data_IF_364081851904
#
_entry.id   IF_364081851904
#
_cell.length_a   1.000
_cell.length_b   1.000
_cell.length_c   1.000
_cell.angle_alpha   90.00
_cell.angle_beta   90.00
_cell.angle_gamma   90.00
#
_symmetry.space_group_name_H-M   'P 1'
#
loop_
_entity.id
_entity.type
_entity.pdbx_description
1 polymer ?
#
# COMPACT_ATOMS: atom_id res chain seq x y z
N UNK A 1 -5.02 21.40 40.88
CA UNK A 1 -3.62 21.43 39.82
C UNK A 1 -3.69 19.38 39.37
N UNK A 2 -3.15 19.36 37.96
CA UNK A 2 -2.45 18.67 37.23
C UNK A 2 -3.39 17.38 37.26
N UNK A 3 -3.59 16.43 36.22
CA UNK A 3 -3.58 16.83 34.65
C UNK A 3 -4.73 15.57 34.42
N UNK A 4 -5.24 16.33 33.19
CA UNK A 4 -6.02 15.74 31.99
C UNK A 4 -5.22 14.71 31.11
N UNK A 5 -5.42 13.56 31.38
CA UNK A 5 -5.19 12.52 30.31
C UNK A 5 -5.38 12.51 29.49
N UNK A 6 -5.47 13.53 28.39
CA UNK A 6 -5.85 12.82 26.70
C UNK A 6 -5.40 11.87 26.29
N UNK A 7 -6.06 11.30 26.39
CA UNK A 7 -6.20 9.39 25.56
C UNK A 7 -6.34 10.43 24.09
N UNK A 8 -5.17 10.16 23.79
CA UNK A 8 -5.23 10.23 21.67
C UNK A 8 -5.54 8.99 21.29
N UNK A 9 -6.55 8.96 20.45
CA UNK A 9 -7.08 7.26 19.66
C UNK A 9 -6.33 7.74 18.58
N UNK A 10 -5.54 7.15 18.06
CA UNK A 10 -4.94 7.35 16.87
C UNK A 10 -4.88 6.20 15.88
N UNK A 11 -6.04 6.85 14.85
CA UNK A 11 -6.43 5.95 14.01
C UNK A 11 -5.89 5.79 12.75
N UNK A 12 -5.54 4.25 12.42
CA UNK A 12 -4.64 4.14 10.79
C UNK A 12 -5.47 3.11 10.08
N UNK A 13 -5.68 3.31 8.83
CA UNK A 13 -6.00 1.89 7.87
C UNK A 13 -4.67 1.85 6.93
N UNK A 14 -4.68 0.35 6.64
CA UNK A 14 -3.58 0.34 5.57
C UNK A 14 -4.29 -0.39 4.85
N UNK A 15 -3.64 0.07 2.99
CA UNK A 15 -4.16 -0.29 1.89
C UNK A 15 -3.05 -1.15 0.99
N UNK A 16 -2.98 -2.05 -0.05
CA UNK A 16 -2.12 -2.52 -0.32
C UNK A 16 -2.68 -2.34 -1.75
N UNK A 17 -1.85 -1.76 -2.49
CA UNK A 17 -1.77 -1.42 -4.31
C UNK A 17 -1.22 -2.12 -5.44
N UNK A 18 -1.48 -2.29 -5.96
CA UNK A 18 -0.98 -3.52 -7.40
C UNK A 18 -0.86 -2.07 -8.48
N UNK A 19 0.37 -1.91 -8.41
CA UNK A 19 0.13 -0.79 -9.97
C UNK A 19 1.16 -1.66 -11.34
N UNK A 20 0.73 -1.51 -12.58
CA UNK A 20 1.09 -1.85 -13.71
C UNK A 20 1.78 -0.35 -13.97
N UNK A 21 3.03 -0.39 -14.51
CA UNK A 21 3.41 0.73 -15.36
C UNK A 21 4.11 0.37 -16.67
N UNK A 22 3.61 0.03 -17.96
CA UNK A 22 4.13 -0.01 -19.23
C UNK A 22 4.05 1.47 -19.73
N UNK A 23 5.92 1.69 -19.89
CA UNK A 23 5.93 2.81 -20.29
C UNK A 23 6.93 2.16 -21.60
N UNK A 24 6.25 2.26 -22.46
CA UNK A 24 7.09 2.37 -23.94
C UNK A 24 7.27 3.96 -24.21
N UNK A 25 8.26 4.02 -24.43
CA UNK A 25 9.14 5.16 -24.39
C UNK A 25 8.75 5.91 -25.46
N UNK A 26 8.49 7.23 -25.83
CA UNK A 26 9.13 8.75 -26.61
C UNK A 26 9.07 9.65 -26.14
N UNK A 27 10.01 10.62 -26.20
CA UNK A 27 10.58 11.64 -25.95
C UNK A 27 9.68 12.94 -26.62
N UNK A 28 9.45 13.82 -25.77
CA UNK A 28 10.05 15.16 -26.37
C UNK A 28 10.27 16.43 -25.26
N UNK A 29 10.93 17.53 -25.16
CA UNK A 29 11.70 19.02 -25.14
C UNK A 29 10.67 19.95 -25.01
N UNK A 30 11.14 20.75 -23.50
CA UNK A 30 10.86 22.36 -23.54
C UNK A 30 9.50 22.68 -23.48
N UNK A 31 9.13 23.18 -21.94
CA UNK A 31 9.69 25.06 -22.07
C UNK A 31 9.57 24.98 -20.55
N UNK A 32 9.97 26.22 -20.19
CA UNK A 32 10.03 27.12 -19.11
C UNK A 32 9.24 27.76 -19.12
N UNK A 33 8.40 28.37 -17.94
CA UNK A 33 7.86 29.48 -17.43
C UNK A 33 8.24 29.34 -16.26
N UNK A 34 8.62 30.43 -15.98
CA UNK A 34 8.93 30.65 -14.15
C UNK A 34 7.63 32.32 -13.94
N UNK A 35 6.92 32.10 -13.00
CA UNK A 35 6.60 33.69 -12.10
C UNK A 35 6.19 33.32 -10.86
N UNK A 36 7.71 34.21 -10.14
CA UNK A 36 7.62 35.24 -8.67
C UNK A 36 6.48 34.64 -7.71
N UNK A 37 6.76 34.22 -6.57
CA UNK A 37 6.45 34.75 -5.90
C UNK A 37 5.41 35.53 -4.87
N UNK A 38 4.40 34.84 -3.84
CA UNK A 38 3.91 35.98 -3.07
C UNK A 38 3.91 34.74 -1.53
N UNK A 39 4.19 35.15 -0.74
CA UNK A 39 4.57 35.23 0.62
C UNK A 39 3.60 35.20 1.85
N UNK A 40 3.62 33.97 2.27
CA UNK A 40 2.45 33.75 3.34
C UNK A 40 2.95 32.48 4.15
N UNK A 41 3.90 32.77 5.14
CA UNK A 41 4.73 32.25 6.74
C UNK A 41 4.22 31.45 7.36
N UNK A 42 3.42 30.48 7.17
CA UNK A 42 2.96 29.86 8.35
C UNK A 42 3.53 29.12 8.64
N UNK A 43 4.42 29.04 9.58
CA UNK A 43 5.40 28.16 9.97
C UNK A 43 4.89 26.94 10.58
N UNK A 44 4.08 25.49 9.60
CA UNK A 44 4.12 24.56 10.17
C UNK A 44 5.54 24.04 11.05
N UNK A 45 5.49 24.19 12.09
CA UNK A 45 6.69 23.05 12.88
C UNK A 45 6.53 21.74 12.73
N UNK A 46 7.18 21.52 11.27
CA UNK A 46 7.52 20.08 11.24
C UNK A 46 8.15 19.29 12.03
N UNK A 47 7.39 18.51 13.15
CA UNK A 47 7.99 17.86 14.10
C UNK A 47 9.03 16.96 13.71
N UNK A 48 10.28 16.84 13.74
CA UNK A 48 11.45 16.46 13.25
C UNK A 48 11.25 14.92 13.77
N UNK A 49 10.40 13.70 13.11
CA UNK A 49 10.47 12.43 13.58
C UNK A 49 11.53 12.08 13.76
N UNK A 50 11.87 11.74 15.34
CA UNK A 50 13.04 11.05 15.54
C UNK A 50 12.96 9.41 15.59
N UNK A 51 13.61 8.91 14.58
CA UNK A 51 13.88 7.03 14.49
C UNK A 51 13.49 6.67 15.96
N UNK A 52 13.16 5.84 15.93
CA UNK A 52 12.77 5.32 17.33
C UNK A 52 14.04 4.49 17.71
N UNK A 53 14.85 5.02 18.80
CA UNK A 53 16.06 4.42 19.30
C UNK A 53 15.63 2.94 19.78
N UNK A 54 14.19 2.44 20.29
CA UNK A 54 13.93 1.07 20.86
C UNK A 54 14.50 -0.10 20.43
N UNK A 55 14.85 -0.84 21.08
CA UNK A 55 14.94 -2.59 20.04
C UNK A 55 14.05 -3.01 19.31
N UNK A 56 14.37 -3.47 18.33
CA UNK A 56 13.54 -3.91 17.13
C UNK A 56 13.34 -5.34 18.02
N UNK A 57 12.06 -5.75 18.35
CA UNK A 57 11.61 -6.76 19.27
C UNK A 57 11.23 -7.90 17.90
N UNK A 58 11.24 -9.36 17.31
CA UNK A 58 11.02 -10.15 16.96
C UNK A 58 9.48 -10.81 16.71
N UNK A 59 8.61 -9.51 17.41
CA UNK A 59 7.17 -9.94 17.22
C UNK A 59 6.28 -9.45 16.24
N UNK A 60 5.72 -10.41 15.29
CA UNK A 60 5.46 -10.30 13.87
C UNK A 60 4.11 -10.25 14.19
N UNK A 61 3.22 -9.93 13.03
CA UNK A 61 1.66 -10.06 13.10
C UNK A 61 1.68 -10.31 12.12
N UNK A 62 0.93 -11.45 11.28
CA UNK A 62 0.76 -12.41 10.13
C UNK A 62 -0.72 -12.59 9.76
N UNK A 63 -1.08 -12.01 8.18
CA UNK A 63 -2.14 -12.50 7.61
C UNK A 63 -1.68 -13.46 6.86
N UNK A 64 -2.20 -14.36 7.23
CA UNK A 64 -1.61 -15.69 6.55
C UNK A 64 -2.73 -16.44 5.81
N UNK A 65 -3.73 -15.99 5.83
CA UNK A 65 -5.06 -16.09 5.29
C UNK A 65 -5.77 -17.48 4.68
N UNK A 66 -5.49 -18.07 6.72
CA UNK A 66 -5.82 -19.60 6.01
C UNK A 66 -7.14 -20.11 6.06
N UNK A 67 -7.93 -19.29 6.66
CA UNK A 67 -9.52 -19.92 7.01
C UNK A 67 -10.28 -18.78 6.13
N UNK A 68 -10.46 -17.47 6.51
CA UNK A 68 -10.39 -15.93 5.93
C UNK A 68 -10.03 -15.26 5.58
N UNK A 69 -10.45 -14.16 4.97
CA UNK A 69 -9.77 -12.83 4.51
C UNK A 69 -9.03 -12.02 5.18
N UNK A 70 -9.43 -12.67 6.66
CA UNK A 70 -8.57 -11.65 8.36
C UNK A 70 -9.26 -9.87 7.88
N UNK A 71 -10.40 -9.78 7.32
CA UNK A 71 -11.07 -8.23 7.04
C UNK A 71 -10.35 -7.67 5.99
N UNK A 72 -9.54 -8.49 5.05
CA UNK A 72 -9.47 -7.63 3.80
C UNK A 72 -10.28 -7.72 3.03
N UNK A 73 -10.41 -6.46 1.96
CA UNK A 73 -11.29 -6.45 1.27
C UNK A 73 -10.54 -5.88 0.15
N UNK A 74 -12.12 -5.81 -1.32
CA UNK A 74 -12.00 -5.17 -2.12
C UNK A 74 -12.66 -3.78 -1.89
N UNK A 75 -11.97 -2.66 -1.68
CA UNK A 75 -12.54 -1.53 -1.39
C UNK A 75 -14.35 -0.69 -2.05
N UNK A 76 -15.22 -0.54 -1.42
CA UNK A 76 -16.23 -0.12 -1.97
C UNK A 76 -15.69 1.25 -3.13
N UNK A 77 -15.04 1.89 -2.05
CA UNK A 77 -14.80 3.22 -3.01
C UNK A 77 -13.92 3.18 -4.28
N UNK A 78 -13.58 1.87 -4.38
CA UNK A 78 -12.58 1.72 -5.77
C UNK A 78 -13.32 1.50 -6.70
N UNK A 79 -14.66 0.95 -6.57
CA UNK A 79 -15.25 0.25 -7.57
C UNK A 79 -15.82 1.41 -8.81
N UNK A 80 -16.33 2.60 -8.17
CA UNK A 80 -16.81 3.78 -8.76
C UNK A 80 -15.17 4.61 -9.83
N UNK A 81 -14.27 3.68 -9.85
CA UNK A 81 -13.20 4.36 -10.61
C UNK A 81 -13.32 3.45 -11.90
N UNK A 82 -13.18 4.27 -13.12
CA UNK A 82 -13.09 3.99 -14.52
C UNK A 82 -11.60 3.18 -14.55
N UNK A 83 -9.95 3.34 -13.43
CA UNK A 83 -9.24 2.71 -13.81
C UNK A 83 -9.08 1.02 -12.88
N UNK A 84 -9.90 1.06 -12.05
CA UNK A 84 -10.09 -0.01 -11.04
C UNK A 84 -10.64 -1.39 -11.77
N UNK A 85 -9.96 -2.40 -11.42
CA UNK A 85 -10.05 -3.66 -12.45
C UNK A 85 -9.97 -4.98 -11.46
N UNK A 86 -9.61 -5.31 -10.06
CA UNK A 86 -10.51 -5.94 -9.42
C UNK A 86 -11.81 -6.48 -9.34
N UNK A 87 -11.98 -7.66 -9.73
CA UNK A 87 -13.15 -8.29 -9.79
C UNK A 87 -13.77 -9.28 -8.50
N UNK A 88 -12.71 -9.85 -8.09
CA UNK A 88 -13.23 -10.70 -6.55
C UNK A 88 -11.98 -10.71 -5.94
N UNK A 89 -12.28 -11.11 -4.52
CA UNK A 89 -11.10 -11.49 -3.47
C UNK A 89 -11.83 -13.05 -2.61
N UNK A 90 -10.42 -13.72 -2.58
CA UNK A 90 -11.34 -14.98 -1.67
C UNK A 90 -9.91 -15.69 -1.48
N UNK A 91 -10.22 -16.93 -0.62
CA UNK A 91 -9.33 -17.77 -0.22
C UNK A 91 -8.96 -18.58 -1.10
N UNK A 92 -7.70 -18.78 -1.40
CA UNK A 92 -7.29 -19.86 -2.36
C UNK A 92 -6.19 -21.08 -1.95
N UNK A 93 -6.09 -22.22 -2.12
CA UNK A 93 -5.22 -23.28 -1.93
C UNK A 93 -4.51 -23.98 -3.09
N UNK A 94 -4.41 -22.75 -4.33
CA UNK A 94 -3.60 -23.28 -5.50
C UNK A 94 -2.08 -22.82 -5.38
N UNK A 95 -2.06 -21.65 -4.56
CA UNK A 95 -0.56 -21.39 -4.35
C UNK A 95 -0.48 -20.57 -3.24
N UNK A 96 0.35 -20.60 -2.59
CA UNK A 96 1.03 -20.69 -0.98
C UNK A 96 1.99 -20.57 -0.93
N UNK A 97 3.04 -19.60 0.05
CA UNK A 97 4.13 -19.38 0.17
C UNK A 97 4.62 -19.92 1.77
N UNK A 98 3.33 -20.15 2.59
CA UNK A 98 3.15 -20.33 3.71
C UNK A 98 1.74 -21.05 4.31
N UNK A 99 1.70 -22.47 5.24
CA UNK A 99 0.51 -22.88 5.33
C UNK A 99 -0.34 -23.27 4.42
N UNK A 100 -1.43 -23.19 4.23
CA UNK A 100 -2.76 -23.83 3.72
C UNK A 100 -3.21 -22.71 2.82
N UNK A 101 -3.29 -21.46 2.55
CA UNK A 101 -4.03 -20.50 1.92
C UNK A 101 -3.19 -19.64 1.72
N UNK A 102 -3.94 -18.69 0.73
CA UNK A 102 -3.29 -17.31 0.61
C UNK A 102 -4.84 -16.46 0.03
N UNK A 103 -4.61 -15.27 -0.22
CA UNK A 103 -5.40 -14.27 -0.18
C UNK A 103 -5.18 -14.38 -1.91
N UNK A 104 -6.31 -14.42 -2.71
CA UNK A 104 -6.35 -14.45 -3.93
C UNK A 104 -7.26 -13.38 -4.67
N UNK A 105 -6.54 -12.54 -5.51
CA UNK A 105 -7.47 -11.46 -5.97
C UNK A 105 -7.61 -11.51 -7.60
N UNK A 106 -8.93 -11.71 -8.23
CA UNK A 106 -9.36 -12.03 -9.27
C UNK A 106 -9.28 -10.70 -10.15
N UNK A 107 -8.21 -10.10 -11.40
CA UNK A 107 -7.96 -8.77 -12.02
C UNK A 107 -8.28 -9.22 -13.36
N UNK A 108 -8.17 -7.95 -14.23
CA UNK A 108 -8.57 -8.15 -15.45
C UNK A 108 -7.47 -7.29 -15.81
N UNK A 109 -6.33 -6.79 -16.18
CA UNK A 109 -5.82 -5.64 -16.77
C UNK A 109 -5.68 -5.66 -18.26
N UNK A 110 -5.98 -4.31 -18.81
CA UNK A 110 -6.40 -4.05 -20.10
C UNK A 110 -4.83 -3.68 -21.34
N UNK A 111 -3.95 -3.62 -20.29
CA UNK A 111 -2.44 -3.86 -20.75
C UNK A 111 -2.12 -1.69 -21.47
N UNK A 112 -3.45 -0.71 -21.59
CA UNK A 112 -3.53 0.26 -22.60
C UNK A 112 -3.53 1.20 -21.89
N UNK A 113 -4.28 1.18 -20.04
CA UNK A 113 -4.05 2.46 -20.04
C UNK A 113 -3.51 1.86 -18.06
N UNK A 114 -3.45 2.89 -17.56
CA UNK A 114 -2.94 3.22 -16.32
C UNK A 114 -4.25 2.24 -15.32
N UNK A 115 -4.06 1.31 -14.61
CA UNK A 115 -5.26 0.45 -14.07
C UNK A 115 -4.20 -0.01 -12.85
N UNK A 116 -5.22 -0.28 -11.56
CA UNK A 116 -5.20 -0.99 -10.58
C UNK A 116 -6.01 -2.00 -9.67
N UNK A 117 -5.89 -2.97 -9.37
CA UNK A 117 -5.97 -3.98 -7.99
C UNK A 117 -5.85 -3.66 -6.85
N UNK A 118 -6.85 -3.41 -6.03
CA UNK A 118 -6.81 -3.08 -5.01
C UNK A 118 -7.57 -4.04 -3.55
N UNK A 119 -6.38 -3.98 -2.66
CA UNK A 119 -6.91 -4.57 -1.52
C UNK A 119 -6.68 -3.58 -0.49
N UNK A 120 -7.49 -3.79 0.40
CA UNK A 120 -7.51 -2.44 2.11
C UNK A 120 -7.88 -3.85 3.42
N UNK A 121 -7.61 -2.98 4.65
CA UNK A 121 -8.34 -3.49 5.60
C UNK A 121 -8.87 -2.73 6.02
N UNK A 122 -10.13 -2.24 6.75
CA UNK A 122 -11.08 -1.20 6.69
C UNK A 122 -10.69 -1.25 8.35
N UNK A 123 -9.21 -1.40 9.03
CA UNK A 123 -9.58 -1.44 10.77
C UNK A 123 -8.65 -0.28 10.46
N UNK A 124 -8.67 -0.12 12.30
CA UNK A 124 -7.33 0.47 12.87
C UNK A 124 -6.70 -0.65 13.35
N UNK A 125 -5.31 -0.30 12.71
CA UNK A 125 -3.99 -0.74 12.96
C UNK A 125 -2.92 0.51 14.38
N UNK A 126 -2.92 -0.51 15.03
CA UNK A 126 -1.75 0.36 15.91
C UNK A 126 -0.18 0.12 15.39
N UNK A 127 0.36 0.42 14.11
CA UNK A 127 1.42 0.23 13.67
C UNK A 127 2.62 1.08 14.57
N UNK A 128 2.61 1.60 15.85
CA UNK A 128 3.26 2.81 16.35
C UNK A 128 4.62 1.52 17.07
N UNK A 129 4.37 0.47 17.41
CA UNK A 129 5.86 -0.57 17.68
C UNK A 129 6.09 -1.14 17.03
N UNK A 130 5.61 -0.96 15.22
CA UNK A 130 6.04 -1.57 14.05
C UNK A 130 7.23 -0.39 13.62
N UNK A 131 8.25 -1.44 12.59
CA UNK A 131 8.97 -0.26 11.94
C UNK A 131 8.89 -0.92 9.89
N UNK A 132 8.57 -2.09 9.87
CA UNK A 132 8.25 -2.33 8.85
C UNK A 132 6.61 -3.13 8.73
N UNK A 133 5.84 -2.63 7.42
CA UNK A 133 5.52 -3.91 6.62
C UNK A 133 6.17 -4.93 5.72
N UNK A 134 5.56 -5.60 5.52
CA UNK A 134 5.67 -6.29 4.50
C UNK A 134 4.54 -7.46 3.55
N UNK A 135 4.24 -7.39 2.06
CA UNK A 135 4.02 -8.49 1.67
C UNK A 135 4.49 -9.00 0.65
N UNK A 136 3.88 -10.18 0.66
CA UNK A 136 4.62 -11.61 -0.72
C UNK A 136 3.50 -11.86 -1.98
N UNK A 137 3.56 -11.32 -2.91
CA UNK A 137 3.04 -11.74 -4.17
C UNK A 137 3.35 -12.58 -5.25
N UNK A 138 2.84 -13.29 -5.26
CA UNK A 138 2.56 -14.58 -6.43
C UNK A 138 1.85 -13.96 -7.44
N UNK A 139 2.60 -13.81 -8.96
CA UNK A 139 1.55 -13.79 -10.17
C UNK A 139 1.79 -14.69 -10.88
N UNK A 140 0.80 -15.29 -11.39
CA UNK A 140 0.85 -16.73 -12.21
C UNK A 140 1.95 -16.64 -12.97
N UNK A 141 2.38 -17.45 -13.98
CA UNK A 141 3.24 -17.59 -14.88
C UNK A 141 3.03 -17.10 -16.68
N UNK A 142 1.29 -16.92 -16.68
CA UNK A 142 0.93 -16.89 -17.69
C UNK A 142 0.60 -14.93 -17.57
N UNK A 143 0.61 -14.37 -16.65
CA UNK A 143 0.42 -12.90 -16.38
C UNK A 143 1.11 -12.11 -17.00
N UNK A 144 0.40 -11.09 -17.85
CA UNK A 144 1.47 -10.01 -18.22
C UNK A 144 2.41 -9.65 -17.80
N UNK A 145 3.50 -9.08 -18.53
CA UNK A 145 4.53 -8.72 -17.77
C UNK A 145 4.38 -7.53 -17.43
N UNK A 146 5.16 -6.67 -16.60
CA UNK A 146 5.06 -5.16 -16.21
C UNK A 146 4.35 -4.84 -14.84
N UNK A 147 4.08 -5.71 -14.70
CA UNK A 147 3.14 -5.81 -12.87
C UNK A 147 4.30 -5.23 -12.04
N UNK A 148 3.54 -3.98 -11.23
CA UNK A 148 4.10 -3.76 -10.03
C UNK A 148 3.40 -4.05 -9.17
N UNK A 149 4.03 -3.65 -7.74
CA UNK A 149 3.46 -3.57 -6.48
C UNK A 149 3.81 -2.32 -5.87
N UNK A 150 2.58 -1.75 -4.95
CA UNK A 150 3.39 -0.85 -3.52
C UNK A 150 2.44 -0.90 -2.52
N UNK A 151 2.80 -0.46 -1.29
CA UNK A 151 1.96 0.17 -0.16
C UNK A 151 1.86 1.27 -0.50
N UNK A 152 0.31 1.62 -0.23
CA UNK A 152 -0.49 3.16 0.06
C UNK A 152 -1.50 2.81 1.93
N UNK A 153 -0.52 3.91 2.11
CA UNK A 153 -0.88 3.98 3.88
C UNK A 153 -1.74 5.38 4.30
N UNK A 154 -3.47 5.27 4.38
CA UNK A 154 -3.82 6.08 4.73
C UNK A 154 -3.64 6.32 6.55
N UNK A 155 -3.08 7.56 7.16
CA UNK A 155 -2.29 8.08 8.40
C UNK A 155 -3.12 8.90 8.81
N UNK A 156 -3.36 9.15 10.22
CA UNK A 156 -3.70 10.01 10.67
C UNK A 156 -5.38 10.21 10.68
N UNK A 157 -5.99 11.03 11.67
CA UNK A 157 -7.50 11.00 11.52
C UNK A 157 -8.17 11.37 10.00
N UNK A 158 -7.06 12.21 9.28
CA UNK A 158 -7.72 13.16 8.02
C UNK A 158 -7.22 12.04 7.25
N UNK A 159 -6.98 10.87 7.13
CA UNK A 159 -6.90 9.91 6.17
C UNK A 159 -5.64 10.28 4.99
N UNK A 160 -4.68 10.79 5.76
CA UNK A 160 -3.71 11.23 4.77
C UNK A 160 -3.11 10.04 4.35
N UNK A 161 -3.06 10.33 2.54
CA UNK A 161 -2.76 9.20 1.81
C UNK A 161 -0.90 9.41 2.01
N UNK A 162 -0.28 8.57 2.63
CA UNK A 162 0.91 8.25 1.89
C UNK A 162 1.34 7.28 1.56
N UNK A 163 1.68 7.43 0.47
CA UNK A 163 2.22 6.56 -1.22
C UNK A 163 3.50 6.01 -0.62
N UNK A 164 3.76 4.68 -0.17
CA UNK A 164 5.55 4.40 -0.44
C UNK A 164 5.56 4.60 -1.80
N UNK A 165 7.19 5.52 -1.48
CA UNK A 165 7.49 5.64 -2.90
C UNK A 165 8.20 4.78 -3.87
N UNK A 166 8.41 3.46 -3.40
CA UNK A 166 8.85 2.37 -4.47
C UNK A 166 7.47 1.43 -4.94
N UNK A 167 7.85 1.49 -6.38
CA UNK A 167 7.04 0.16 -6.49
C UNK A 167 7.79 -0.58 -6.99
N UNK A 168 7.64 -1.71 -6.74
CA UNK A 168 8.19 -3.04 -7.40
C UNK A 168 8.07 -3.97 -8.24
N UNK A 169 8.62 -4.26 -9.40
CA UNK A 169 8.17 -5.06 -10.02
C UNK A 169 8.04 -6.61 -9.73
N UNK A 170 6.60 -7.13 -10.53
CA UNK A 170 6.30 -8.13 -9.98
C UNK A 170 6.82 -9.37 -11.53
N UNK A 171 7.69 -10.53 -11.06
CA UNK A 171 7.58 -11.41 -12.05
C UNK A 171 6.75 -13.05 -12.55
N UNK A 172 6.64 -12.70 -13.35
CA UNK A 172 5.30 -13.89 -13.33
C UNK A 172 5.87 -15.11 -13.18
N UNK A 173 5.15 -15.71 -12.24
CA UNK A 173 5.26 -17.05 -11.88
C UNK A 173 6.65 -17.42 -10.95
N UNK A 174 6.92 -15.92 -10.15
CA UNK A 174 7.66 -16.13 -8.87
C UNK A 174 7.18 -15.36 -7.60
N UNK A 175 7.39 -15.67 -6.33
CA UNK A 175 7.05 -15.14 -5.02
C UNK A 175 7.87 -13.46 -5.30
N UNK A 176 7.23 -12.22 -4.74
CA UNK A 176 8.08 -10.87 -5.04
C UNK A 176 7.72 -10.47 -3.41
N UNK A 177 8.47 -10.38 -2.63
CA UNK A 177 8.55 -9.89 -1.89
C UNK A 177 8.64 -7.93 -1.57
N UNK A 178 7.48 -7.17 -1.31
CA UNK A 178 7.30 -6.08 -1.05
C UNK A 178 7.57 -5.67 0.22
N UNK A 179 8.59 -4.61 0.84
CA UNK A 179 9.21 -4.13 1.59
C UNK A 179 9.02 -2.77 1.73
N UNK A 180 8.37 -2.09 3.03
CA UNK A 180 8.04 -0.74 3.07
C UNK A 180 8.60 -0.45 4.60
N UNK A 181 8.98 0.63 5.18
CA UNK A 181 9.72 1.16 5.93
C UNK A 181 8.65 2.22 6.32
N UNK A 182 8.29 2.04 8.55
CA UNK A 182 7.23 2.85 8.32
C UNK A 182 7.60 4.07 9.87
N UNK A 183 8.90 3.96 10.03
CA UNK A 183 9.06 4.90 10.83
C UNK A 183 8.92 6.16 10.62
#
# INVERSE_FOLDING_TARGET
>A
MRHLRLRAIILISAGLFIIISGLSGCGKKDTEKAVSAKTGADKAVQETRVPSTAPITEERVYYDFEKDPMGWEIPMWARGKSDYVAKSLSISKAVKLHGEGSLEIITAFPGDNWTAALVEIQQYLNLSPYRVISVDLYVPKDAPIGLKARFVLTVGENWKFVEMSRSVPLDPGEWVTLTANIE
#
